data_IF_503981164340
#
_entry.id   IF_503981164340
#
_cell.length_a   1.000
_cell.length_b   1.000
_cell.length_c   1.000
_cell.angle_alpha   90.00
_cell.angle_beta   90.00
_cell.angle_gamma   90.00
#
_symmetry.space_group_name_H-M   'P 1'
#
loop_
_entity.id
_entity.type
_entity.pdbx_description
1 polymer ?
#
# COMPACT_ATOMS: atom_id res chain seq x y z
N UNK A 1 -18.93 -2.42 -9.28
CA UNK A 1 -19.05 -3.28 -10.44
C UNK A 1 -17.25 -3.13 -10.31
N UNK A 2 -16.34 -3.88 -11.49
CA UNK A 2 -15.19 -4.09 -11.62
C UNK A 2 -14.66 -2.98 -12.61
N UNK A 3 -13.66 -2.08 -12.81
CA UNK A 3 -13.51 -1.59 -14.11
C UNK A 3 -12.83 -2.15 -14.97
N UNK A 4 -13.23 -2.61 -16.13
CA UNK A 4 -12.25 -3.06 -17.58
C UNK A 4 -11.11 -2.13 -17.69
N UNK A 5 -10.37 -2.48 -18.81
CA UNK A 5 -9.11 -2.32 -19.23
C UNK A 5 -9.95 -0.71 -19.67
N UNK A 6 -10.44 -0.73 -20.53
CA UNK A 6 -10.80 0.61 -21.31
C UNK A 6 -11.33 2.04 -20.74
N UNK A 7 -12.00 1.35 -19.18
CA UNK A 7 -12.28 2.47 -18.28
C UNK A 7 -11.32 3.12 -17.64
N UNK A 8 -10.40 2.14 -17.26
CA UNK A 8 -9.23 2.41 -16.46
C UNK A 8 -7.90 3.16 -17.64
N UNK A 9 -8.20 3.15 -18.94
CA UNK A 9 -7.64 3.90 -19.95
C UNK A 9 -8.00 5.12 -20.19
N UNK A 10 -9.61 5.17 -20.47
CA UNK A 10 -10.27 6.46 -20.17
C UNK A 10 -9.99 7.66 -19.44
N UNK A 11 -10.07 6.81 -18.29
CA UNK A 11 -9.98 7.88 -17.18
C UNK A 11 -8.03 8.19 -16.75
N UNK A 12 -7.47 7.51 -17.12
CA UNK A 12 -6.37 8.13 -16.61
C UNK A 12 -5.49 8.57 -17.98
N UNK A 13 -5.75 8.48 -19.16
CA UNK A 13 -5.27 9.41 -20.23
C UNK A 13 -5.77 10.13 -20.13
N UNK A 14 -6.44 10.90 -19.23
CA UNK A 14 -6.50 12.59 -18.96
C UNK A 14 -5.48 12.66 -18.02
N UNK A 15 -4.37 11.98 -17.60
CA UNK A 15 -3.46 12.67 -16.22
C UNK A 15 -2.15 11.84 -16.71
N UNK A 16 -2.01 12.00 -18.21
CA UNK A 16 -0.36 11.10 -18.07
C UNK A 16 0.66 11.13 -17.76
N UNK A 17 0.75 12.03 -17.03
CA UNK A 17 2.11 12.55 -16.13
C UNK A 17 1.74 11.93 -14.65
N UNK A 18 0.38 11.79 -14.14
CA UNK A 18 -0.08 11.95 -12.78
C UNK A 18 0.86 10.40 -12.09
N UNK A 19 0.97 10.85 -10.79
CA UNK A 19 1.18 9.92 -9.73
C UNK A 19 0.14 9.43 -8.91
N UNK A 20 0.02 8.22 -9.21
CA UNK A 20 -1.30 7.30 -8.74
C UNK A 20 -1.14 6.72 -7.46
N UNK A 21 -2.22 7.07 -6.29
CA UNK A 21 -1.56 6.86 -5.16
C UNK A 21 -3.19 5.79 -4.82
N UNK A 22 -3.07 4.78 -3.99
CA UNK A 22 -4.01 3.16 -3.95
C UNK A 22 -4.42 3.74 -2.52
N UNK A 23 -5.40 3.91 -1.88
CA UNK A 23 -5.84 3.85 -0.26
C UNK A 23 -6.59 3.16 -0.50
N UNK A 24 -7.03 1.77 0.39
CA UNK A 24 -7.48 0.70 0.62
C UNK A 24 -8.21 0.32 -0.99
N UNK A 25 -7.59 0.04 -2.12
CA UNK A 25 -7.77 -0.33 -3.28
C UNK A 25 -7.57 -1.96 -3.07
N UNK A 26 -8.92 -2.34 -3.22
CA UNK A 26 -8.41 -4.14 -3.75
C UNK A 26 -8.67 -4.78 -4.98
N UNK A 27 -9.10 -3.86 -5.77
CA UNK A 27 -8.61 -4.83 -7.11
C UNK A 27 -7.75 -4.78 -7.57
N UNK A 28 -6.92 -5.85 -8.22
CA UNK A 28 -6.03 -5.46 -9.37
C UNK A 28 -6.03 -4.81 -10.50
N UNK A 29 -5.37 -3.99 -10.86
CA UNK A 29 -5.02 -3.54 -12.16
C UNK A 29 -4.58 -4.06 -13.19
N UNK A 30 -5.28 -3.70 -14.36
CA UNK A 30 -4.52 -4.88 -15.31
C UNK A 30 -3.04 -4.19 -15.61
N UNK A 31 -2.86 -5.37 -15.96
CA UNK A 31 -1.04 -5.17 -16.39
C UNK A 31 -0.56 -3.88 -17.64
N UNK A 32 -1.62 -4.25 -18.76
CA UNK A 32 -1.25 -2.62 -19.03
C UNK A 32 -1.28 -1.03 -18.80
N UNK A 33 -2.52 -0.99 -17.60
CA UNK A 33 -2.19 0.20 -16.46
C UNK A 33 -0.92 0.29 -16.01
N UNK A 34 -0.45 -0.93 -15.50
CA UNK A 34 0.74 -0.65 -14.68
C UNK A 34 1.58 -0.34 -15.08
N UNK A 35 1.58 -0.77 -16.27
CA UNK A 35 2.88 -0.78 -17.12
C UNK A 35 3.06 0.66 -17.73
N UNK A 36 2.22 1.34 -18.07
CA UNK A 36 2.15 2.66 -18.98
C UNK A 36 2.10 3.57 -17.15
N UNK A 37 1.39 3.31 -16.11
CA UNK A 37 1.31 4.25 -15.35
C UNK A 37 1.81 3.99 -14.25
N UNK A 38 2.13 5.60 -13.29
CA UNK A 38 3.19 5.41 -11.91
C UNK A 38 2.03 5.02 -11.25
N UNK A 39 1.95 4.11 -10.70
CA UNK A 39 1.02 3.39 -10.05
C UNK A 39 1.42 2.95 -8.48
N UNK A 40 1.07 3.49 -7.16
CA UNK A 40 1.69 2.97 -5.72
C UNK A 40 0.60 3.03 -4.76
N UNK A 41 0.57 1.86 -4.10
CA UNK A 41 -0.42 1.30 -3.04
C UNK A 41 0.28 1.55 -1.39
N UNK A 42 -0.62 1.72 -1.19
CA UNK A 42 -0.05 1.62 0.94
C UNK A 42 -0.78 0.57 1.21
N UNK A 43 0.20 -0.53 1.67
CA UNK A 43 -0.64 -1.77 2.31
C UNK A 43 -0.04 -1.99 3.81
N UNK A 44 -1.30 -1.94 4.12
CA UNK A 44 -1.22 -2.59 5.81
C UNK A 44 -0.52 -3.93 6.26
N UNK A 45 0.45 -4.12 6.05
CA UNK A 45 0.86 -5.49 6.50
C UNK A 45 2.76 -5.24 5.79
N UNK A 46 3.41 -5.64 7.20
CA UNK A 46 4.99 -5.81 6.58
C UNK A 46 4.99 -6.63 5.76
N UNK A 47 4.98 -6.77 4.74
CA UNK A 47 5.03 -7.94 3.61
C UNK A 47 6.65 -7.89 2.98
N UNK A 48 7.69 -6.76 3.77
CA UNK A 48 9.35 -7.06 3.49
C UNK A 48 9.66 -8.40 4.78
N UNK A 49 8.75 -8.28 5.93
CA UNK A 49 9.55 -9.28 6.95
C UNK A 49 8.74 -10.64 7.18
N UNK A 50 7.12 -10.03 6.62
CA UNK A 50 6.29 -11.56 6.57
C UNK A 50 5.65 -11.34 5.48
N UNK A 51 6.14 -12.08 3.95
CA UNK A 51 5.68 -12.62 3.01
C UNK A 51 4.20 -12.87 2.47
N UNK A 52 3.12 -13.41 3.75
CA UNK A 52 2.59 -14.31 3.71
C UNK A 52 1.27 -13.03 4.07
N UNK A 53 1.54 -11.96 4.45
CA UNK A 53 0.88 -10.87 4.38
C UNK A 53 0.18 -10.29 3.43
N UNK A 54 1.00 -10.57 2.20
CA UNK A 54 -0.03 -9.82 1.14
C UNK A 54 -1.15 -10.42 0.74
N UNK A 55 -1.88 -9.66 0.41
CA UNK A 55 -3.81 -9.67 0.32
C UNK A 55 -4.17 -9.30 1.10
N UNK A 56 -5.57 -9.78 1.22
CA UNK A 56 -6.20 -9.16 1.70
C UNK A 56 -6.61 -9.28 3.79
N UNK A 57 -6.50 -8.31 3.96
CA UNK A 57 -6.81 -7.97 5.76
C UNK A 57 -5.63 -8.32 6.28
N UNK A 58 -4.20 -7.87 5.68
CA UNK A 58 -2.73 -8.26 6.54
C UNK A 58 -3.00 -7.94 7.79
N UNK A 59 -3.65 -6.91 8.07
CA UNK A 59 -3.08 -6.63 10.10
C UNK A 59 -4.48 -7.20 10.67
N UNK A 60 -4.88 -7.37 10.22
CA UNK A 60 -6.09 -8.95 11.21
C UNK A 60 -5.36 -10.30 11.35
N UNK A 61 -4.66 -10.43 10.52
CA UNK A 61 -4.01 -11.77 10.39
C UNK A 61 -2.86 -11.37 11.05
N UNK A 62 -2.15 -10.55 10.69
CA UNK A 62 -1.05 -10.43 11.93
C UNK A 62 -0.98 -10.47 13.33
N UNK A 63 -2.76 -9.63 13.44
CA UNK A 63 -2.80 -9.24 14.69
C UNK A 63 -3.19 -10.84 15.39
N UNK A 64 -3.78 -11.87 14.65
CA UNK A 64 -3.98 -13.09 15.29
C UNK A 64 -2.78 -13.95 15.41
N UNK A 65 -1.73 -13.79 14.53
CA UNK A 65 -0.76 -14.92 14.40
C UNK A 65 -0.27 -14.08 15.52
N UNK A 66 0.03 -13.03 16.06
CA UNK A 66 0.48 -12.57 17.08
C UNK A 66 1.92 -11.94 17.35
N UNK A 67 2.00 -11.66 16.01
CA UNK A 67 3.43 -10.97 15.26
C UNK A 67 3.77 -9.99 16.63
N UNK A 68 5.20 -9.68 16.68
CA UNK A 68 5.70 -9.26 17.76
C UNK A 68 5.86 -7.61 16.83
N UNK A 69 6.34 -7.72 15.29
CA UNK A 69 6.29 -6.90 14.49
C UNK A 69 5.39 -6.44 13.88
N UNK A 70 4.92 -5.07 13.40
CA UNK A 70 3.95 -5.42 12.94
C UNK A 70 3.99 -3.71 12.17
N UNK A 71 3.62 -3.34 10.67
CA UNK A 71 4.02 -2.16 10.04
C UNK A 71 3.09 -2.02 8.56
N UNK A 72 3.96 -1.52 7.53
CA UNK A 72 2.81 -1.08 7.03
C UNK A 72 3.98 -0.69 5.51
N UNK A 73 3.44 -0.98 4.12
CA UNK A 73 4.60 -0.23 3.29
C UNK A 73 4.04 0.46 1.86
N UNK A 74 4.33 1.28 1.58
CA UNK A 74 4.34 1.66 -0.07
C UNK A 74 4.83 0.66 -1.01
N UNK A 75 3.95 -0.06 -2.17
CA UNK A 75 5.06 -0.29 -3.01
C UNK A 75 4.32 -0.17 -4.53
N UNK A 76 5.67 -0.47 -5.14
CA UNK A 76 4.74 -0.14 -6.87
C UNK A 76 3.56 -1.05 -6.82
N UNK A 77 2.54 -0.73 -7.97
CA UNK A 77 1.44 -1.69 -8.28
C UNK A 77 1.93 -2.38 -9.36
N UNK A 78 2.11 -3.43 -9.04
CA UNK A 78 2.35 -4.41 -10.79
C UNK A 78 1.04 -5.31 -10.74
N UNK A 79 1.12 -6.34 -12.02
CA UNK A 79 -0.15 -6.91 -12.00
C UNK A 79 -0.44 -8.25 -11.41
N UNK A 80 0.46 -8.44 -10.57
CA UNK A 80 0.57 -9.56 -9.16
C UNK A 80 0.43 -8.74 -8.03
N UNK A 81 -0.58 -9.53 -6.79
CA UNK A 81 -0.72 -9.28 -6.03
C UNK A 81 -0.02 -8.13 -4.68
N UNK A 82 -0.01 -7.29 -4.62
CA UNK A 82 1.71 -6.90 -3.59
C UNK A 82 2.56 -7.04 -3.49
N UNK A 83 2.95 -7.26 -4.74
CA UNK A 83 4.72 -7.98 -5.23
C UNK A 83 5.42 -6.81 -5.81
N UNK A 84 4.77 -6.05 -6.40
CA UNK A 84 5.55 -4.40 -6.66
C UNK A 84 6.71 -4.16 -5.92
N UNK A 85 8.19 -3.45 -6.30
CA UNK A 85 9.25 -2.67 -5.37
C UNK A 85 8.37 -2.13 -4.38
N UNK A 86 8.64 -2.34 -3.31
CA UNK A 86 8.62 -2.08 -1.93
C UNK A 86 9.35 -0.46 -1.96
N UNK A 87 8.72 0.40 -1.29
CA UNK A 87 9.55 1.75 -1.72
C UNK A 87 9.54 2.29 -0.63
N UNK A 88 8.78 2.42 0.42
CA UNK A 88 8.85 2.86 1.38
C UNK A 88 8.15 1.75 2.62
N UNK A 89 8.39 1.67 3.89
CA UNK A 89 8.32 0.60 5.19
C UNK A 89 8.26 1.34 6.60
N UNK A 90 7.58 1.23 7.43
CA UNK A 90 7.25 1.31 8.47
C UNK A 90 7.17 0.41 9.50
N UNK A 91 7.46 0.17 10.50
CA UNK A 91 7.21 -1.12 11.69
C UNK A 91 7.16 -0.55 12.74
N UNK A 92 6.74 -1.16 13.66
CA UNK A 92 6.42 -0.68 15.43
C UNK A 92 6.60 -2.50 16.32
N UNK A 93 6.69 -2.19 17.46
CA UNK A 93 6.86 -3.10 18.20
C UNK A 93 5.56 -3.48 18.56
N UNK A 94 4.18 -4.19 18.48
CA UNK A 94 3.46 -5.37 18.32
C UNK A 94 3.31 -5.90 19.71
N UNK A 95 4.24 -6.22 20.54
CA UNK A 95 4.12 -7.16 21.95
C UNK A 95 3.15 -6.89 22.42
N UNK A 96 2.00 -7.57 22.72
CA UNK A 96 0.80 -7.13 24.19
C UNK A 96 0.01 -6.22 23.50
N UNK A 97 -0.04 -5.44 21.89
CA UNK A 97 -0.85 -4.23 21.55
C UNK A 97 -2.20 -5.00 21.85
N UNK A 98 -3.36 -4.25 22.06
CA UNK A 98 -4.54 -4.72 21.44
C UNK A 98 -4.91 -3.97 20.52
N UNK A 99 -5.91 -5.09 19.87
CA UNK A 99 -6.91 -4.73 18.52
C UNK A 99 -7.04 -3.39 18.36
N UNK A 100 -7.69 -2.54 19.05
CA UNK A 100 -7.89 -0.86 19.25
C UNK A 100 -6.66 -0.06 19.12
N UNK A 101 -5.17 -0.44 19.98
CA UNK A 101 -4.19 0.17 19.84
C UNK A 101 -3.84 -0.37 18.35
N UNK A 102 -3.48 -1.16 17.88
CA UNK A 102 -3.27 -1.64 16.37
C UNK A 102 -3.43 -0.76 15.21
N UNK A 103 -5.23 -0.66 15.06
CA UNK A 103 -5.86 -0.04 14.42
C UNK A 103 -5.26 1.21 14.62
N UNK A 104 -4.87 1.81 15.74
CA UNK A 104 -4.72 3.43 15.89
C UNK A 104 -3.09 3.81 15.34
N UNK A 105 -2.18 2.39 15.39
CA UNK A 105 -1.16 2.66 15.42
C UNK A 105 -0.38 2.64 14.00
N UNK A 106 -1.37 1.46 13.57
CA UNK A 106 -1.31 1.68 12.14
C UNK A 106 -1.76 2.65 10.99
N UNK A 107 -2.83 3.19 11.49
CA UNK A 107 -2.97 4.26 11.12
C UNK A 107 -2.20 5.70 10.75
N UNK A 108 -1.87 5.54 11.95
CA UNK A 108 -1.03 6.83 12.38
C UNK A 108 0.40 6.84 11.69
N UNK A 109 1.15 5.39 11.32
CA UNK A 109 2.00 5.23 10.66
C UNK A 109 1.92 5.48 9.44
N UNK A 110 0.80 4.44 8.40
CA UNK A 110 0.55 4.91 7.25
C UNK A 110 0.49 6.22 6.60
N UNK A 111 -0.40 7.31 7.62
CA UNK A 111 -0.15 8.74 7.27
C UNK A 111 1.16 9.55 6.95
N UNK A 112 2.22 9.11 8.21
CA UNK A 112 3.54 9.53 8.43
C UNK A 112 4.36 8.63 7.04
N UNK A 113 3.93 7.54 6.71
CA UNK A 113 4.60 6.86 5.41
C UNK A 113 4.40 7.41 4.08
N UNK A 114 3.39 7.91 3.68
CA UNK A 114 2.54 8.91 2.81
C UNK A 114 3.23 10.16 2.71
N UNK A 115 3.55 10.82 3.76
CA UNK A 115 4.11 11.91 3.91
C UNK A 115 5.70 12.14 3.64
N UNK A 116 5.97 10.67 3.69
CA UNK A 116 7.54 10.76 3.62
C UNK A 116 7.81 10.27 1.79
N UNK A 117 6.73 9.65 1.74
CA UNK A 117 6.81 9.05 -0.24
C UNK A 117 6.62 10.35 -0.51
N UNK A 118 5.59 11.22 -0.49
CA UNK A 118 5.44 12.29 -1.10
C UNK A 118 6.48 13.44 -1.33
N UNK A 119 7.48 13.82 -0.16
CA UNK A 119 8.25 14.19 0.06
C UNK A 119 10.06 13.95 -0.67
N UNK A 120 9.86 12.71 -0.65
CA UNK A 120 10.66 12.39 -1.32
C UNK A 120 10.62 12.20 -2.68
N UNK A 121 9.37 11.68 -3.04
CA UNK A 121 8.86 11.39 -4.62
C UNK A 121 8.39 12.60 -5.02
N UNK A 122 7.80 13.29 -5.08
CA UNK A 122 7.15 14.47 -5.36
C UNK A 122 8.05 16.06 -5.29
N UNK A 123 8.83 15.74 -4.10
CA UNK A 123 9.45 17.04 -3.98
C UNK A 123 8.97 18.02 -2.93
N UNK A 124 7.72 17.53 -2.19
CA UNK A 124 6.81 18.22 -1.48
C UNK A 124 8.05 19.19 -0.03
N UNK A 125 7.78 20.40 0.22
CA UNK A 125 8.80 20.43 1.24
C UNK A 125 7.59 20.97 2.11
N UNK A 126 7.89 20.81 3.60
CA UNK A 126 7.07 21.68 4.24
C UNK A 126 7.30 23.51 4.42
#
# INVERSE_FOLDING_TARGET
NKPDLEEYADLLEHFPEAVITLHGWLRVIPAEICNKFSIFNGHPGLITMYPELKGKDPQIRAFKAKHEVMGCVIHRVTAGVDEGKVLEEDYFNAWNITEEDMWKVLKMRSCFLWLEFFKKRLGFKK
#
